data_IF_153475599480
#
_entry.id   IF_153475599480
#
_cell.length_a   1.000
_cell.length_b   1.000
_cell.length_c   1.000
_cell.angle_alpha   90.00
_cell.angle_beta   90.00
_cell.angle_gamma   90.00
#
_symmetry.space_group_name_H-M   'P 1'
#
loop_
_entity.id
_entity.type
_entity.pdbx_description
1 polymer ?
#
# COMPACT_ATOMS: atom_id res chain seq x y z
N UNK A 1 -13.80 -2.81 6.08
CA UNK A 1 -12.76 -3.81 5.99
C UNK A 1 -13.24 -4.68 7.14
N UNK A 2 -12.72 -5.62 7.22
CA UNK A 2 -12.57 -7.21 7.61
C UNK A 2 -11.06 -7.26 8.78
N UNK A 3 -11.50 -7.54 9.93
CA UNK A 3 -10.26 -7.31 10.48
C UNK A 3 -8.69 -8.22 10.50
N UNK A 4 -8.99 -9.28 9.34
CA UNK A 4 -7.54 -9.52 8.91
C UNK A 4 -7.26 -9.17 7.82
N UNK A 5 -7.89 -8.18 6.97
CA UNK A 5 -7.27 -7.12 6.35
C UNK A 5 -6.31 -6.31 6.85
N UNK A 6 -7.06 -5.47 8.18
CA UNK A 6 -6.46 -4.63 8.91
C UNK A 6 -5.24 -4.90 8.92
N UNK A 7 -5.19 -6.59 10.08
CA UNK A 7 -3.66 -7.31 10.36
C UNK A 7 -2.94 -7.06 8.81
N UNK A 8 -2.85 -7.88 7.76
CA UNK A 8 -2.23 -7.96 6.72
C UNK A 8 -1.76 -6.29 6.45
N UNK A 9 -2.84 -5.23 6.49
CA UNK A 9 -2.35 -3.68 5.75
C UNK A 9 -1.39 -3.98 6.98
N UNK A 10 -1.60 -3.66 8.34
CA UNK A 10 -0.43 -3.08 9.18
C UNK A 10 0.42 -4.00 9.32
N UNK A 11 0.83 -5.25 8.26
CA UNK A 11 1.76 -6.03 8.75
C UNK A 11 2.68 -5.64 7.04
N UNK A 12 1.94 -4.62 6.25
CA UNK A 12 2.59 -4.06 4.97
C UNK A 12 2.76 -3.24 5.22
N UNK A 13 2.59 -2.18 5.91
CA UNK A 13 3.01 -1.30 6.42
C UNK A 13 4.22 -0.89 7.80
N UNK A 14 4.41 -1.85 8.25
CA UNK A 14 5.63 -2.27 9.14
C UNK A 14 4.94 -1.99 10.61
N UNK A 15 3.83 -1.49 10.64
CA UNK A 15 2.90 -1.28 12.14
C UNK A 15 2.40 -2.48 12.98
N UNK A 16 2.60 -4.04 12.42
CA UNK A 16 2.46 -4.87 13.13
C UNK A 16 3.39 -5.57 14.27
N UNK A 17 3.07 -5.75 15.56
CA UNK A 17 3.99 -6.46 16.33
C UNK A 17 3.69 -7.24 17.51
N UNK A 18 4.40 -7.64 17.97
CA UNK A 18 3.97 -8.67 19.19
C UNK A 18 2.61 -9.88 18.94
N UNK A 19 1.19 -9.51 20.07
CA UNK A 19 0.75 -10.72 20.28
C UNK A 19 -0.30 -10.51 18.24
N UNK A 20 -0.56 -9.40 17.78
CA UNK A 20 -1.48 -9.43 16.70
C UNK A 20 -0.53 -9.92 15.22
N UNK A 21 0.93 -9.59 14.85
CA UNK A 21 2.01 -10.91 14.63
C UNK A 21 1.71 -12.17 14.77
N UNK A 22 1.80 -12.76 15.63
CA UNK A 22 1.56 -14.55 16.08
C UNK A 22 -0.35 -14.87 15.74
N UNK A 23 -0.94 -13.67 15.97
CA UNK A 23 -2.61 -13.97 15.75
C UNK A 23 -2.40 -14.08 14.16
N UNK A 24 -1.98 -13.38 13.36
CA UNK A 24 -2.08 -13.06 11.76
C UNK A 24 -1.51 -14.58 10.89
N UNK A 25 -0.36 -15.08 11.47
CA UNK A 25 0.57 -15.81 11.64
C UNK A 25 0.09 -17.39 11.58
N UNK A 26 -0.82 -17.48 12.39
CA UNK A 26 -1.73 -18.57 13.37
C UNK A 26 -3.00 -19.09 12.01
N UNK A 27 -3.52 -17.54 11.87
CA UNK A 27 -4.43 -17.59 10.70
C UNK A 27 -4.13 -17.88 9.58
N UNK A 28 -2.99 -17.60 9.03
CA UNK A 28 -2.45 -18.21 7.81
C UNK A 28 -1.74 -19.36 7.80
N UNK A 29 -1.32 -19.98 8.67
CA UNK A 29 -1.02 -21.51 8.71
C UNK A 29 -2.40 -22.32 8.57
N UNK A 30 -3.20 -21.84 9.12
CA UNK A 30 -4.78 -22.58 9.08
C UNK A 30 -5.32 -22.61 8.12
N UNK A 31 -5.44 -21.35 7.10
CA UNK A 31 -6.11 -20.87 5.72
C UNK A 31 -5.52 -20.41 5.28
N UNK A 32 -4.91 -21.44 3.74
CA UNK A 32 -4.57 -21.41 2.57
C UNK A 32 -4.89 -20.15 1.83
N UNK A 33 -6.40 -20.19 1.69
CA UNK A 33 -7.09 -18.77 1.18
C UNK A 33 -7.08 -17.10 1.56
N UNK A 34 -6.55 -17.38 3.14
CA UNK A 34 -6.03 -16.15 3.70
C UNK A 34 -4.92 -16.16 3.20
N UNK A 35 -3.50 -17.22 3.28
CA UNK A 35 -2.30 -16.99 2.66
C UNK A 35 -2.19 -16.43 1.37
N UNK A 36 -3.01 -17.22 0.52
CA UNK A 36 -3.11 -16.18 -0.67
C UNK A 36 -3.86 -14.94 -1.41
N UNK A 37 -4.30 -14.62 0.05
CA UNK A 37 -4.83 -13.22 0.15
C UNK A 37 -3.62 -12.31 0.43
N UNK A 38 -2.87 -12.47 1.61
CA UNK A 38 -1.87 -11.78 2.09
C UNK A 38 -0.73 -11.45 1.03
N UNK A 39 -0.16 -12.98 0.28
CA UNK A 39 0.52 -12.75 -0.58
C UNK A 39 0.30 -11.96 -1.71
N UNK A 40 -0.92 -11.60 -2.38
CA UNK A 40 -1.52 -10.62 -3.36
C UNK A 40 -1.39 -9.25 -2.98
N UNK A 41 -1.95 -8.76 -0.95
CA UNK A 41 -1.94 -7.70 -1.08
C UNK A 41 -0.32 -7.19 -0.57
N UNK A 42 0.43 -8.05 -0.39
CA UNK A 42 1.58 -7.62 -0.36
C UNK A 42 2.59 -7.58 -1.42
N UNK A 43 2.70 -8.36 -2.51
CA UNK A 43 3.10 -8.15 -3.80
C UNK A 43 1.66 -6.68 -4.54
N UNK A 44 0.47 -6.39 -4.17
CA UNK A 44 0.65 -5.05 -4.73
C UNK A 44 1.17 -3.94 -3.74
N UNK A 45 1.53 -4.36 -2.82
CA UNK A 45 1.93 -3.28 -1.96
C UNK A 45 3.93 -2.97 -2.23
N UNK A 46 4.36 -3.81 -2.64
CA UNK A 46 5.49 -4.05 -3.44
C UNK A 46 5.61 -3.01 -4.71
N UNK A 47 4.84 -3.30 -5.84
CA UNK A 47 4.08 -3.25 -6.49
C UNK A 47 4.18 -1.25 -6.36
N UNK A 48 3.00 -1.12 -5.67
CA UNK A 48 2.78 0.47 -5.20
C UNK A 48 3.96 1.12 -4.81
N UNK A 49 4.74 0.47 -3.83
CA UNK A 49 6.13 1.16 -3.52
C UNK A 49 6.99 1.21 -4.84
N UNK A 50 7.02 0.54 -5.49
CA UNK A 50 8.07 0.49 -7.11
C UNK A 50 7.61 1.67 -8.30
N UNK A 51 6.07 2.06 -7.98
CA UNK A 51 5.82 2.99 -8.81
C UNK A 51 6.35 4.45 -8.24
N UNK A 52 7.79 4.83 -8.51
CA UNK A 52 8.06 5.94 -8.59
C UNK A 52 7.10 7.17 -8.78
N UNK A 53 7.61 7.98 -7.78
CA UNK A 53 7.11 9.39 -7.70
C UNK A 53 7.66 10.07 -9.12
N UNK A 54 7.01 10.53 -9.85
CA UNK A 54 7.09 11.53 -11.06
C UNK A 54 6.94 12.96 -10.95
N UNK A 55 8.41 13.53 -11.27
CA UNK A 55 8.07 14.75 -11.19
C UNK A 55 7.45 15.52 -12.69
N UNK A 56 6.21 15.91 -12.06
CA UNK A 56 4.99 16.47 -13.43
C UNK A 56 6.31 17.14 -14.44
N UNK A 57 5.69 16.81 -15.72
CA UNK A 57 6.86 17.62 -16.46
C UNK A 57 6.54 18.97 -16.45
N UNK A 58 7.95 20.14 -16.49
CA UNK A 58 7.93 21.42 -16.53
C UNK A 58 7.23 21.90 -17.53
N UNK A 59 6.12 21.21 -18.49
CA UNK A 59 5.45 22.03 -19.25
C UNK A 59 4.31 22.41 -18.37
N UNK A 60 4.01 21.35 -17.42
CA UNK A 60 2.64 21.47 -16.84
C UNK A 60 3.01 22.92 -15.83
N UNK A 61 3.91 23.01 -15.43
CA UNK A 61 4.59 24.21 -14.27
C UNK A 61 4.20 25.29 -15.17
N UNK A 62 4.46 25.21 -16.35
CA UNK A 62 4.99 26.30 -17.17
C UNK A 62 2.99 27.12 -17.92
N UNK A 63 2.31 25.97 -17.44
CA UNK A 63 1.29 26.31 -18.46
C UNK A 63 -0.06 26.82 -16.65
N UNK A 64 0.15 26.35 -15.75
CA UNK A 64 -0.46 26.96 -14.61
C UNK A 64 0.30 28.08 -14.58
N UNK A 65 1.37 28.57 -14.86
CA UNK A 65 1.86 30.15 -13.94
C UNK A 65 1.59 30.99 -14.63
N UNK A 66 1.01 30.54 -16.27
CA UNK A 66 0.64 31.24 -17.29
C UNK A 66 -0.84 31.58 -17.22
N UNK A 67 -1.59 30.36 -16.86
CA UNK A 67 -3.22 30.84 -16.17
C UNK A 67 -3.39 31.69 -15.36
N UNK A 68 -2.25 31.48 -14.06
CA UNK A 68 -2.56 32.09 -12.88
C UNK A 68 -2.20 33.59 -12.89
N UNK A 69 -1.19 34.16 -14.32
CA UNK A 69 -1.17 35.53 -14.73
C UNK A 69 -1.93 36.07 -15.80
N UNK A 70 -3.00 35.24 -16.05
CA UNK A 70 -4.00 35.62 -17.28
C UNK A 70 -4.89 36.23 -16.39
N UNK A 71 -5.54 35.73 -14.86
CA UNK A 71 -6.46 36.20 -14.43
C UNK A 71 -6.06 37.74 -13.57
#
# INVERSE_FOLDING_TARGET
MNRIDELIQREIDDDLAGPEQAELLTMVASDPALRAQRDRMQSLGHDLDALQWQEPAPELKKRIMAGIAAE
#
